data_IF_927778958740
#
_entry.id   IF_927778958740
#
_cell.length_a   1.000
_cell.length_b   1.000
_cell.length_c   1.000
_cell.angle_alpha   90.00
_cell.angle_beta   90.00
_cell.angle_gamma   90.00
#
_symmetry.space_group_name_H-M   'P 1'
#
loop_
_entity.id
_entity.type
_entity.pdbx_description
1 polymer ?
#
# COMPACT_ATOMS: atom_id res chain seq x y z
N UNK A 1 -4.37 14.97 -0.88
CA UNK A 1 -3.92 16.46 -0.93
C UNK A 1 -2.60 15.92 -0.86
N UNK A 2 -2.36 15.18 0.20
CA UNK A 2 -0.75 15.43 0.39
C UNK A 2 0.06 14.43 -0.79
N UNK A 3 -0.36 13.87 -1.39
CA UNK A 3 0.24 13.11 -2.55
C UNK A 3 0.20 14.32 -3.85
N UNK A 4 -1.11 14.44 -3.66
CA UNK A 4 -1.12 15.27 -5.02
C UNK A 4 -0.41 16.56 -5.12
N UNK A 5 -0.16 17.08 -4.07
CA UNK A 5 1.43 18.01 -3.47
C UNK A 5 2.09 18.04 -4.15
N UNK A 6 2.82 16.46 -3.43
CA UNK A 6 4.37 15.80 -3.99
C UNK A 6 4.34 15.65 -5.04
N UNK A 7 3.33 15.27 -5.82
CA UNK A 7 3.02 14.80 -7.56
C UNK A 7 3.65 16.19 -8.47
N UNK A 8 2.33 17.26 -7.78
CA UNK A 8 2.68 18.64 -8.63
C UNK A 8 4.19 19.21 -8.29
N UNK A 9 4.94 19.25 -7.37
CA UNK A 9 6.13 19.50 -6.91
C UNK A 9 7.03 18.62 -7.45
N UNK A 10 6.85 17.55 -7.80
CA UNK A 10 8.20 16.87 -8.47
C UNK A 10 7.90 17.19 -9.96
N UNK A 11 6.76 17.21 -10.38
CA UNK A 11 6.51 18.31 -12.22
C UNK A 11 7.07 19.09 -12.15
N UNK A 12 6.97 20.32 -11.16
CA UNK A 12 7.49 21.64 -11.39
C UNK A 12 9.10 21.25 -10.98
N UNK A 13 9.53 20.68 -10.49
CA UNK A 13 10.95 20.50 -10.55
C UNK A 13 11.73 19.73 -11.70
N UNK A 14 10.86 19.09 -12.28
CA UNK A 14 11.38 18.56 -13.01
C UNK A 14 11.37 19.28 -14.55
N UNK A 15 10.18 20.17 -14.65
CA UNK A 15 10.12 21.26 -15.45
C UNK A 15 11.07 22.03 -15.78
N UNK A 16 10.89 22.71 -14.63
CA UNK A 16 12.32 23.66 -14.03
C UNK A 16 13.72 23.29 -14.60
N UNK A 17 13.67 21.58 -14.34
CA UNK A 17 15.22 21.47 -14.34
C UNK A 17 15.20 20.98 -15.95
N UNK A 18 14.43 20.06 -16.54
CA UNK A 18 14.78 20.23 -18.21
C UNK A 18 14.32 21.41 -19.03
N UNK A 19 14.28 22.66 -19.00
CA UNK A 19 13.66 23.94 -19.59
C UNK A 19 15.24 24.36 -19.58
N UNK A 20 15.91 24.19 -18.44
CA UNK A 20 17.31 24.50 -18.22
C UNK A 20 18.07 23.71 -19.55
N UNK A 21 18.04 22.61 -20.27
CA UNK A 21 18.52 21.79 -21.09
C UNK A 21 18.03 21.77 -22.09
N UNK A 22 16.46 22.32 -22.44
CA UNK A 22 15.78 22.19 -23.61
C UNK A 22 16.21 22.14 -24.90
N UNK A 23 17.27 23.13 -24.93
CA UNK A 23 17.54 23.58 -26.40
C UNK A 23 18.97 22.27 -26.88
N UNK A 24 19.72 21.59 -26.10
CA UNK A 24 20.32 20.47 -26.47
C UNK A 24 19.32 19.27 -26.42
N UNK A 25 18.64 18.77 -25.54
CA UNK A 25 17.50 17.87 -25.53
C UNK A 25 16.26 17.81 -26.65
N UNK A 26 15.75 18.96 -27.69
CA UNK A 26 14.73 19.08 -28.51
C UNK A 26 15.68 18.93 -29.43
N UNK A 27 16.93 18.75 -29.55
CA UNK A 27 17.93 18.95 -31.07
C UNK A 27 18.18 17.51 -31.23
N UNK A 28 18.63 16.75 -30.13
CA UNK A 28 18.42 15.05 -29.99
C UNK A 28 17.24 14.72 -30.39
N UNK A 29 15.91 15.05 -29.40
CA UNK A 29 14.88 14.71 -30.12
C UNK A 29 14.60 14.70 -31.01
N UNK A 30 14.69 16.02 -31.80
CA UNK A 30 13.78 16.03 -33.38
C UNK A 30 15.45 15.53 -34.14
N UNK A 31 16.38 15.09 -34.25
CA UNK A 31 17.19 14.60 -34.94
C UNK A 31 16.99 13.04 -34.79
N UNK A 32 16.47 12.24 -33.77
CA UNK A 32 15.56 10.77 -33.77
C UNK A 32 14.66 10.64 -34.29
N UNK A 33 14.12 11.61 -34.27
CA UNK A 33 12.61 12.14 -34.79
C UNK A 33 12.34 11.80 -36.87
N UNK A 34 13.29 12.94 -37.30
CA UNK A 34 13.60 13.02 -38.14
C UNK A 34 14.37 11.51 -39.13
N UNK A 35 15.35 10.79 -38.35
CA UNK A 35 15.98 9.63 -38.22
C UNK A 35 15.02 8.50 -38.68
N UNK A 36 13.89 8.39 -37.56
CA UNK A 36 12.91 7.73 -37.78
C UNK A 36 12.10 7.71 -38.92
N UNK A 37 11.44 8.84 -39.76
CA UNK A 37 11.37 9.35 -40.24
C UNK A 37 11.70 9.26 -41.81
N UNK A 38 13.06 8.95 -42.26
CA UNK A 38 13.76 8.34 -43.34
C UNK A 38 13.89 7.16 -43.35
N UNK A 39 13.26 5.76 -42.42
CA UNK A 39 13.23 4.65 -42.54
C UNK A 39 14.71 4.24 -42.55
N UNK A 40 15.93 4.91 -42.56
CA UNK A 40 17.01 4.06 -42.62
C UNK A 40 17.76 4.13 -41.20
N UNK A 41 18.06 2.41 -40.94
CA UNK A 41 18.22 1.96 -39.72
C UNK A 41 19.48 2.27 -38.79
N UNK A 42 21.13 2.50 -39.88
CA UNK A 42 22.04 2.78 -39.58
C UNK A 42 22.07 4.33 -38.30
N UNK A 43 21.11 5.30 -39.48
CA UNK A 43 21.12 6.52 -38.92
C UNK A 43 19.98 6.63 -37.70
N UNK A 44 18.90 5.67 -37.45
CA UNK A 44 17.98 5.54 -36.70
C UNK A 44 18.83 5.11 -35.18
N UNK A 45 19.92 4.04 -35.53
CA UNK A 45 20.65 3.81 -34.27
C UNK A 45 20.97 4.63 -33.97
N UNK A 46 22.52 5.57 -34.77
CA UNK A 46 23.25 6.72 -34.44
C UNK A 46 22.35 7.84 -33.23
N UNK A 47 21.21 8.36 -34.28
CA UNK A 47 20.31 9.47 -33.59
C UNK A 47 19.99 8.43 -32.21
N UNK A 48 19.70 7.36 -32.11
CA UNK A 48 18.93 7.25 -31.01
C UNK A 48 20.12 6.77 -29.63
N UNK A 49 21.36 6.46 -30.11
CA UNK A 49 22.61 6.62 -29.03
C UNK A 49 22.81 7.81 -28.61
N UNK A 50 22.96 8.80 -29.28
CA UNK A 50 22.61 10.36 -29.13
C UNK A 50 22.02 10.81 -28.11
N UNK A 51 20.67 10.71 -28.43
CA UNK A 51 19.62 10.68 -27.63
C UNK A 51 20.12 10.23 -26.54
N UNK A 52 19.97 9.28 -26.09
CA UNK A 52 20.65 8.17 -25.21
C UNK A 52 21.47 9.05 -23.93
N UNK A 53 22.73 9.58 -24.49
CA UNK A 53 24.06 10.10 -24.37
C UNK A 53 23.44 11.33 -23.67
N UNK A 54 22.80 12.46 -24.42
CA UNK A 54 22.49 13.35 -23.91
C UNK A 54 21.46 13.81 -22.89
N UNK A 55 20.58 12.52 -23.05
CA UNK A 55 19.61 12.96 -22.08
C UNK A 55 20.41 12.16 -20.45
N UNK A 56 21.01 10.80 -20.66
CA UNK A 56 21.79 10.59 -19.60
C UNK A 56 23.07 11.52 -19.11
N UNK A 57 23.35 12.31 -19.80
CA UNK A 57 24.28 13.24 -19.70
C UNK A 57 23.40 14.77 -18.87
N UNK A 58 22.25 15.39 -19.07
CA UNK A 58 21.68 16.29 -18.42
C UNK A 58 20.70 15.94 -17.07
N UNK A 59 20.48 14.41 -16.95
CA UNK A 59 19.48 13.77 -16.09
C UNK A 59 20.98 12.66 -14.94
N UNK A 60 20.48 11.28 -15.42
CA UNK A 60 21.85 10.58 -14.15
C UNK A 60 22.92 10.78 -13.98
N UNK A 61 23.82 11.17 -15.07
CA UNK A 61 25.55 12.18 -15.02
C UNK A 61 25.31 13.61 -14.02
N UNK A 62 24.23 14.01 -13.88
CA UNK A 62 24.27 16.14 -13.63
C UNK A 62 23.89 15.20 -11.59
N UNK A 63 24.83 15.86 -10.86
CA UNK A 63 24.53 16.08 -9.54
C UNK A 63 23.31 16.75 -9.17
N UNK A 64 23.19 17.57 -9.60
CA UNK A 64 21.88 18.54 -9.61
C UNK A 64 20.31 17.79 -10.06
N UNK A 65 20.49 17.30 -10.68
CA UNK A 65 19.28 16.22 -11.00
C UNK A 65 19.25 14.75 -9.86
N UNK A 66 20.25 14.58 -9.26
CA UNK A 66 20.81 13.26 -8.27
C UNK A 66 19.98 13.94 -7.31
N UNK A 67 20.61 15.63 -6.95
CA UNK A 67 19.83 15.92 -6.11
C UNK A 67 18.22 16.32 -5.81
N UNK A 68 17.99 16.62 -6.55
CA UNK A 68 16.74 16.70 -6.97
C UNK A 68 15.62 15.72 -6.43
N UNK A 69 16.20 14.86 -7.11
CA UNK A 69 15.72 12.68 -6.93
C UNK A 69 15.68 12.37 -5.58
N UNK A 70 16.68 12.82 -4.72
CA UNK A 70 17.02 12.43 -3.31
C UNK A 70 15.48 13.52 -2.57
N UNK A 71 15.99 14.65 -2.86
CA UNK A 71 14.66 15.95 -2.12
C UNK A 71 13.67 15.00 -2.71
N UNK A 72 13.11 14.93 -3.86
CA UNK A 72 11.98 14.09 -3.96
C UNK A 72 11.38 12.82 -3.24
N UNK A 73 12.29 12.11 -3.11
CA UNK A 73 12.17 10.86 -2.43
C UNK A 73 12.26 10.81 -0.83
N UNK A 74 12.79 11.96 -0.35
CA UNK A 74 12.62 11.98 0.70
C UNK A 74 11.31 12.83 1.35
N UNK A 75 10.94 13.51 0.58
CA UNK A 75 9.30 14.20 0.30
C UNK A 75 8.33 13.27 0.32
N UNK A 76 8.43 12.59 -0.63
CA UNK A 76 7.63 11.43 -0.77
C UNK A 76 7.51 10.14 0.48
N UNK A 77 8.94 9.77 1.07
CA UNK A 77 8.96 8.82 1.83
C UNK A 77 8.08 9.51 3.48
N UNK A 78 8.24 11.14 3.68
CA UNK A 78 7.97 11.29 4.73
C UNK A 78 6.20 11.48 4.59
N UNK A 79 5.61 11.97 3.40
CA UNK A 79 4.11 11.84 2.97
C UNK A 79 3.56 10.56 3.42
N UNK A 80 4.47 9.34 2.73
CA UNK A 80 3.95 7.95 3.30
C UNK A 80 3.70 7.73 4.62
N UNK A 81 4.94 8.27 5.54
CA UNK A 81 4.84 8.21 7.19
C UNK A 81 3.73 9.33 7.83
N UNK A 82 3.51 10.60 7.28
CA UNK A 82 2.21 11.22 7.88
C UNK A 82 0.96 10.38 7.47
N UNK A 83 0.87 9.69 6.07
CA UNK A 83 -0.44 8.87 5.80
C UNK A 83 -0.44 7.68 6.53
N UNK A 84 0.57 7.21 7.22
CA UNK A 84 0.53 5.72 8.04
C UNK A 84 0.23 6.28 9.73
N UNK A 85 0.95 7.93 9.79
CA UNK A 85 0.24 8.27 11.01
C UNK A 85 -1.20 8.07 11.43
N UNK A 86 -2.10 8.42 9.92
CA UNK A 86 -3.32 8.84 10.34
C UNK A 86 -4.06 7.43 10.72
N UNK A 87 -3.60 6.71 9.72
CA UNK A 87 -4.35 5.43 10.08
C UNK A 87 -3.84 4.63 11.72
N UNK A 88 -2.71 4.73 12.18
CA UNK A 88 -2.43 4.26 13.08
C UNK A 88 -3.31 4.72 14.68
N UNK A 89 -3.45 6.66 14.27
CA UNK A 89 -4.57 7.43 15.30
C UNK A 89 -5.78 6.72 15.02
N UNK A 90 -6.41 6.40 14.07
CA UNK A 90 -7.80 5.93 14.34
C UNK A 90 -7.70 4.18 14.62
N UNK A 91 -6.73 3.57 14.32
CA UNK A 91 -6.53 1.84 14.89
C UNK A 91 -7.29 1.36 15.54
N UNK A 92 -6.70 2.43 16.77
CA UNK A 92 -7.45 2.11 18.30
C UNK A 92 -8.96 2.15 18.18
N UNK A 93 -9.55 3.06 17.80
CA UNK A 93 -10.99 3.22 17.58
C UNK A 93 -11.66 2.26 16.86
N UNK A 94 -10.88 1.65 15.74
CA UNK A 94 -11.48 0.69 14.62
C UNK A 94 -11.87 -0.54 15.75
N UNK A 95 -10.67 -1.18 16.09
CA UNK A 95 -10.47 -1.71 17.43
C UNK A 95 -11.20 -2.05 18.33
N UNK A 96 -11.86 -0.71 18.84
CA UNK A 96 -12.38 -0.84 20.20
C UNK A 96 -13.66 -1.25 19.18
N UNK A 97 -14.42 -0.22 18.66
CA UNK A 97 -15.86 -0.35 18.01
C UNK A 97 -15.97 -2.01 17.29
N UNK A 98 -15.05 -2.96 16.92
CA UNK A 98 -15.32 -4.63 16.78
C UNK A 98 -15.56 -4.84 17.68
N UNK A 99 -14.58 -4.55 18.61
CA UNK A 99 -14.45 -5.40 19.84
C UNK A 99 -15.48 -5.27 20.68
N UNK A 100 -16.23 -3.88 20.70
CA UNK A 100 -17.52 -3.72 21.77
C UNK A 100 -18.87 -4.18 20.78
N UNK A 101 -18.81 -4.46 19.76
CA UNK A 101 -19.92 -4.66 18.66
C UNK A 101 -20.58 -6.12 18.72
N UNK A 102 -19.89 -6.70 19.97
CA UNK A 102 -20.49 -8.42 20.28
C UNK A 102 -20.79 -8.06 21.58
N UNK A 103 -20.95 -7.18 22.13
CA UNK A 103 -22.14 -7.32 23.42
C UNK A 103 -23.52 -6.49 22.40
N UNK A 104 -23.56 -5.85 21.46
CA UNK A 104 -24.89 -6.13 20.88
C UNK A 104 -26.10 -7.52 20.11
N UNK A 105 -24.87 -7.99 20.15
CA UNK A 105 -25.48 -9.51 19.93
C UNK A 105 -26.66 -10.07 21.32
N UNK A 106 -26.36 -9.50 21.96
CA UNK A 106 -27.56 -9.97 23.24
C UNK A 106 -27.48 -11.53 23.60
N UNK A 107 -26.59 -11.71 23.75
CA UNK A 107 -26.84 -13.40 24.56
C UNK A 107 -27.27 -13.23 25.55
N UNK A 108 -28.49 -14.59 25.79
CA UNK A 108 -28.67 -14.28 27.02
C UNK A 108 -28.41 -14.80 27.96
N UNK A 109 -27.51 -14.44 29.27
CA UNK A 109 -27.02 -14.66 30.40
C UNK A 109 -25.98 -14.31 30.51
N UNK A 110 -25.29 -13.49 29.39
CA UNK A 110 -24.07 -13.12 29.29
C UNK A 110 -23.92 -11.66 29.19
N UNK A 111 -23.27 -11.26 30.14
CA UNK A 111 -22.92 -9.76 30.34
C UNK A 111 -21.39 -9.28 30.20
N UNK A 112 -21.25 -8.82 29.00
CA UNK A 112 -20.34 -9.02 28.29
C UNK A 112 -19.54 -7.62 28.98
N UNK A 113 -18.30 -7.70 28.85
CA UNK A 113 -17.20 -6.11 29.24
C UNK A 113 -16.82 -5.50 28.28
N UNK A 114 -17.45 -4.53 28.07
CA UNK A 114 -16.65 -3.27 27.15
C UNK A 114 -15.25 -3.08 27.56
N UNK A 115 -14.53 -2.49 26.30
CA UNK A 115 -13.30 -1.83 26.63
C UNK A 115 -13.30 -0.28 26.16
N UNK A 116 -12.59 0.49 26.58
CA UNK A 116 -12.48 1.85 25.89
C UNK A 116 -11.44 2.30 25.00
N UNK A 117 -11.19 2.97 24.05
CA UNK A 117 -10.18 3.37 23.22
C UNK A 117 -9.00 3.40 23.78
N UNK A 118 -8.51 4.29 25.10
CA UNK A 118 -7.44 4.50 25.70
C UNK A 118 -6.73 3.64 26.32
N UNK A 119 -7.52 2.12 26.78
CA UNK A 119 -6.62 0.60 27.36
C UNK A 119 -6.44 0.48 26.24
N UNK A 120 -7.25 0.19 25.11
CA UNK A 120 -7.05 -0.63 23.44
C UNK A 120 -5.55 0.62 22.89
N UNK A 121 -5.51 1.25 22.79
CA UNK A 121 -4.18 2.13 22.60
C UNK A 121 -2.94 1.86 23.56
N UNK A 122 -3.06 2.00 24.69
CA UNK A 122 -1.81 1.08 25.37
C UNK A 122 -1.61 -0.53 25.60
N UNK A 123 -2.60 -0.95 24.63
CA UNK A 123 -2.10 -2.32 24.64
C UNK A 123 -1.53 -2.22 23.23
N UNK A 124 -1.76 -1.70 21.87
CA UNK A 124 -1.05 -1.31 21.15
C UNK A 124 0.24 -1.03 20.75
N UNK A 125 0.18 0.08 21.85
CA UNK A 125 1.78 1.05 21.62
C UNK A 125 2.63 -0.22 22.92
N UNK A 126 1.33 -1.27 23.34
CA UNK A 126 3.06 -2.55 24.19
C UNK A 126 2.97 -3.51 23.60
N UNK A 127 2.91 -3.60 22.19
CA UNK A 127 2.91 -4.59 21.62
C UNK A 127 1.98 -6.03 21.91
N UNK A 128 0.88 -5.95 22.84
CA UNK A 128 0.89 -6.91 23.44
C UNK A 128 -0.96 -7.10 22.59
N UNK A 129 -1.06 -6.36 21.73
CA UNK A 129 -2.05 -6.53 20.14
C UNK A 129 -0.86 -6.59 19.21
N UNK A 130 -0.92 -7.16 17.94
CA UNK A 130 -0.65 -7.62 16.77
C UNK A 130 -1.29 -7.19 16.11
N UNK A 131 -0.64 -5.53 15.38
CA UNK A 131 -1.20 -5.06 14.04
C UNK A 131 -0.09 -4.91 13.42
N UNK A 132 -0.75 -4.79 11.99
CA UNK A 132 0.36 -4.65 10.66
C UNK A 132 1.20 -3.43 11.49
N UNK A 133 2.61 -2.97 10.33
CA UNK A 133 3.57 -2.27 10.67
C UNK A 133 2.70 -1.29 10.85
N UNK A 134 3.49 -0.17 12.03
CA UNK A 134 2.89 0.60 12.88
C UNK A 134 3.70 2.37 11.85
N UNK A 135 5.09 1.82 11.36
CA UNK A 135 6.19 2.32 10.97
C UNK A 135 6.45 2.23 9.59
N UNK A 136 6.97 3.51 8.47
CA UNK A 136 7.60 3.21 7.88
C UNK A 136 9.31 3.50 7.68
N UNK A 137 9.61 2.45 6.92
CA UNK A 137 10.84 2.28 6.66
C UNK A 137 11.56 3.31 5.59
N UNK A 138 12.26 4.43 6.32
CA UNK A 138 12.17 5.91 5.53
C UNK A 138 13.24 5.57 4.41
N UNK A 139 14.59 4.98 4.56
CA UNK A 139 15.73 4.67 4.23
C UNK A 139 14.98 3.98 2.92
N UNK A 140 14.27 2.47 3.36
CA UNK A 140 13.92 1.61 2.69
C UNK A 140 12.92 2.21 1.45
N UNK A 141 11.93 2.85 1.71
CA UNK A 141 11.13 3.54 0.60
C UNK A 141 11.44 4.87 0.11
N UNK A 142 12.57 5.54 0.53
CA UNK A 142 13.58 6.75 0.04
C UNK A 142 13.88 5.44 -1.60
N UNK A 143 14.92 4.37 -1.31
CA UNK A 143 15.81 4.07 -2.09
C UNK A 143 14.68 3.50 -3.06
N UNK A 144 13.50 2.56 -2.88
CA UNK A 144 12.69 2.53 -3.69
C UNK A 144 11.83 3.17 -4.69
N UNK A 145 11.47 4.70 -4.12
CA UNK A 145 11.28 5.52 -4.97
C UNK A 145 12.36 6.20 -5.73
N UNK A 146 13.69 6.32 -5.38
CA UNK A 146 14.59 6.16 -6.37
C UNK A 146 14.48 5.37 -7.45
N UNK A 147 14.83 3.99 -7.19
CA UNK A 147 14.61 3.02 -8.44
C UNK A 147 13.64 3.25 -9.20
N UNK A 148 12.56 3.35 -8.90
CA UNK A 148 11.28 3.48 -9.84
C UNK A 148 11.26 4.91 -10.73
N UNK A 149 11.92 5.62 -10.03
CA UNK A 149 11.97 7.45 -10.64
C UNK A 149 12.96 7.03 -12.01
N UNK A 150 14.56 6.36 -11.22
CA UNK A 150 15.27 6.17 -12.46
C UNK A 150 14.92 5.01 -13.78
N UNK A 151 14.21 4.08 -13.25
CA UNK A 151 13.61 3.09 -13.97
C UNK A 151 12.29 3.72 -15.06
N UNK A 152 11.66 4.59 -14.67
CA UNK A 152 10.86 5.27 -15.54
C UNK A 152 11.25 6.07 -16.59
N UNK A 153 12.43 7.22 -15.87
CA UNK A 153 13.02 7.88 -17.03
C UNK A 153 13.96 7.02 -17.89
N UNK A 154 14.65 6.30 -17.60
CA UNK A 154 15.49 5.13 -18.66
C UNK A 154 14.62 4.78 -19.73
N UNK A 155 13.43 4.00 -18.96
CA UNK A 155 12.60 3.63 -19.96
C UNK A 155 11.78 4.72 -21.21
N UNK A 156 11.47 5.83 -20.97
CA UNK A 156 11.31 6.83 -21.80
C UNK A 156 12.53 7.00 -22.66
N UNK A 157 13.95 7.45 -22.21
CA UNK A 157 15.06 7.87 -23.00
C UNK A 157 15.39 6.47 -24.01
N UNK A 158 14.92 4.61 -23.29
CA UNK A 158 15.33 3.80 -24.27
C UNK A 158 13.60 4.20 -25.71
N UNK A 159 12.90 4.51 -25.62
CA UNK A 159 11.85 4.41 -25.98
C UNK A 159 12.02 6.06 -26.83
N UNK A 160 12.99 6.59 -27.35
CA UNK A 160 13.02 7.79 -27.94
C UNK A 160 11.69 8.59 -27.48
N UNK A 161 11.68 9.26 -26.21
CA UNK A 161 9.82 9.82 -25.85
C UNK A 161 10.49 11.19 -25.44
N UNK A 162 9.64 12.04 -25.66
CA UNK A 162 9.30 13.17 -25.83
C UNK A 162 9.81 13.53 -24.18
N UNK A 163 10.15 15.22 -23.55
CA UNK A 163 10.49 15.59 -21.82
C UNK A 163 9.28 15.38 -21.40
N UNK A 164 8.25 15.68 -22.27
CA UNK A 164 6.68 15.78 -21.34
C UNK A 164 6.00 14.32 -21.31
N UNK A 165 6.72 13.33 -21.92
CA UNK A 165 5.97 11.77 -22.26
C UNK A 165 6.86 11.22 -20.74
N UNK A 166 8.14 11.87 -20.33
CA UNK A 166 8.92 11.10 -19.68
C UNK A 166 8.70 12.02 -18.08
N UNK A 167 8.44 12.86 -18.64
CA UNK A 167 7.37 13.63 -17.17
C UNK A 167 5.84 13.28 -16.40
N UNK A 168 5.07 12.76 -17.43
CA UNK A 168 4.11 12.09 -17.31
C UNK A 168 4.70 10.24 -16.77
N UNK A 169 5.64 9.99 -17.09
CA UNK A 169 5.99 8.48 -16.43
C UNK A 169 6.96 8.56 -14.98
N UNK A 170 7.44 9.59 -14.64
CA UNK A 170 7.71 10.18 -13.72
C UNK A 170 6.86 10.46 -12.16
N UNK A 171 5.35 10.70 -13.10
CA UNK A 171 4.19 10.86 -11.90
C UNK A 171 3.70 9.76 -11.51
N UNK A 172 3.45 8.86 -12.55
CA UNK A 172 3.15 7.44 -12.14
C UNK A 172 4.22 6.97 -11.03
N UNK A 173 4.79 7.42 -10.91
CA UNK A 173 5.48 6.92 -9.40
C UNK A 173 5.03 7.50 -8.28
N UNK A 174 4.24 8.67 -8.11
CA UNK A 174 3.48 9.17 -6.66
C UNK A 174 2.33 8.28 -6.88
N UNK A 175 1.70 8.20 -8.02
CA UNK A 175 0.33 7.73 -7.92
C UNK A 175 0.42 5.71 -7.19
N UNK A 176 2.03 5.28 -7.86
CA UNK A 176 1.83 4.04 -7.00
C UNK A 176 2.25 3.77 -5.54
N UNK A 177 2.76 5.22 -4.73
CA UNK A 177 3.33 5.27 -3.75
C UNK A 177 1.26 5.40 -2.95
N UNK A 178 0.92 6.61 -3.70
CA UNK A 178 -0.75 6.74 -3.61
C UNK A 178 -1.25 5.42 -2.97
N UNK A 179 -1.50 4.35 -4.09
CA UNK A 179 -2.20 3.70 -4.15
C UNK A 179 -1.71 2.48 -3.37
N UNK A 180 0.02 2.16 -2.91
CA UNK A 180 0.11 1.27 -1.41
C UNK A 180 -0.33 2.07 -0.25
N UNK A 181 -0.42 2.94 -0.45
CA UNK A 181 -0.64 3.98 0.93
C UNK A 181 -2.33 3.41 0.95
N UNK A 182 -3.23 3.36 0.46
CA UNK A 182 -4.48 3.34 0.42
C UNK A 182 -4.41 1.62 0.43
N UNK A 183 -3.91 0.88 0.30
CA UNK A 183 -3.90 -0.53 -0.02
C UNK A 183 -3.56 -0.79 1.72
N UNK A 184 -2.10 -0.02 2.11
CA UNK A 184 -1.94 -0.80 3.39
C UNK A 184 -2.90 -0.34 4.32
N UNK A 185 -3.66 0.85 4.32
CA UNK A 185 -4.38 1.51 5.44
C UNK A 185 -5.80 0.56 5.13
N UNK A 186 -6.35 0.06 3.82
CA UNK A 186 -7.10 -0.95 3.92
C UNK A 186 -6.81 -1.80 4.96
N UNK A 187 -5.63 -2.48 4.42
CA UNK A 187 -5.68 -3.99 5.27
C UNK A 187 -5.44 -3.63 6.53
N UNK A 188 -4.61 -2.64 7.09
CA UNK A 188 -4.75 -2.33 8.94
C UNK A 188 -5.41 -1.77 9.47
N UNK A 189 -6.97 -1.65 8.66
CA UNK A 189 -8.33 -1.20 8.80
C UNK A 189 -8.87 -2.42 9.46
N UNK A 190 -9.01 -3.52 8.52
CA UNK A 190 -9.92 -4.95 8.09
C UNK A 190 -8.79 -5.96 8.89
N UNK A 191 -7.66 -5.92 9.47
CA UNK A 191 -6.84 -6.38 10.53
C UNK A 191 -7.19 -5.64 12.01
N UNK A 192 -7.70 -4.57 12.19
CA UNK A 192 -7.63 -4.13 13.41
C UNK A 192 -9.57 -4.34 13.79
N UNK A 193 -10.65 -4.14 12.72
CA UNK A 193 -11.37 -4.66 12.66
C UNK A 193 -11.88 -5.90 13.37
N UNK A 194 -11.20 -7.55 12.44
CA UNK A 194 -11.15 -8.35 12.55
C UNK A 194 -10.39 -8.86 13.57
N UNK A 195 -9.64 -8.40 14.14
CA UNK A 195 -8.87 -8.69 15.42
C UNK A 195 -9.56 -7.90 16.81
N UNK A 196 -9.91 -7.16 16.88
CA UNK A 196 -11.58 -7.00 17.78
C UNK A 196 -12.24 -7.48 17.91
N UNK A 197 -12.84 -8.32 16.98
CA UNK A 197 -13.87 -9.28 16.70
C UNK A 197 -13.37 -10.70 17.17
N UNK A 198 -12.00 -10.70 16.55
CA UNK A 198 -11.20 -12.42 17.51
C UNK A 198 -11.22 -11.75 19.03
N UNK A 199 -10.72 -10.78 19.41
CA UNK A 199 -10.74 -10.94 21.13
C UNK A 199 -11.71 -10.74 22.03
N UNK A 200 -12.91 -10.47 21.45
CA UNK A 200 -13.96 -10.24 21.84
C UNK A 200 -14.90 -11.31 22.39
N UNK A 201 -14.63 -12.65 21.01
CA UNK A 201 -14.97 -13.59 20.79
C UNK A 201 -14.49 -14.63 22.19
N UNK A 202 -13.01 -14.27 21.86
CA UNK A 202 -12.04 -15.62 22.95
C UNK A 202 -12.45 -14.78 24.58
N UNK A 203 -12.93 -13.59 24.35
CA UNK A 203 -12.93 -12.97 25.92
C UNK A 203 -14.40 -13.72 26.28
N UNK A 204 -15.25 -13.77 25.49
CA UNK A 204 -16.55 -14.41 25.63
C UNK A 204 -16.57 -15.72 25.94
N UNK A 205 -15.71 -16.59 25.63
CA UNK A 205 -15.51 -17.94 25.19
C UNK A 205 -14.38 -18.34 26.92
N UNK A 206 -13.90 -17.39 27.25
CA UNK A 206 -13.08 -17.22 28.22
C UNK A 206 -14.14 -17.26 29.79
N UNK A 207 -15.11 -16.59 29.91
CA UNK A 207 -16.34 -16.25 30.29
C UNK A 207 -17.38 -17.36 30.31
N UNK A 208 -17.40 -18.32 29.04
CA UNK A 208 -18.12 -19.54 29.35
C UNK A 208 -19.39 -19.57 28.15
N UNK A 209 -19.23 -18.56 27.54
CA UNK A 209 -19.92 -18.62 25.89
C UNK A 209 -19.27 -19.79 25.19
N UNK A 210 -19.84 -20.70 24.59
CA UNK A 210 -19.47 -21.91 23.76
C UNK A 210 -20.14 -21.21 22.23
N UNK A 211 -18.77 -21.18 21.15
CA UNK A 211 -19.06 -20.61 20.16
C UNK A 211 -17.82 -20.72 18.88
N UNK A 212 -18.23 -20.92 17.51
CA UNK A 212 -17.62 -20.86 16.43
C UNK A 212 -17.05 -19.79 16.09
N UNK A 213 -16.48 -19.46 14.97
CA UNK A 213 -16.09 -18.33 14.28
C UNK A 213 -16.43 -18.77 12.55
N UNK A 214 -17.10 -17.82 12.28
CA UNK A 214 -17.48 -18.13 10.55
C UNK A 214 -16.94 -17.11 9.67
N UNK A 215 -16.03 -17.32 8.43
CA UNK A 215 -15.75 -16.72 7.27
C UNK A 215 -17.19 -16.02 6.84
N UNK A 216 -17.07 -14.40 6.48
CA UNK A 216 -18.06 -13.68 5.70
C UNK A 216 -17.10 -12.99 4.44
N UNK A 217 -16.85 -13.75 3.50
CA UNK A 217 -16.56 -13.37 2.43
C UNK A 217 -17.02 -11.76 1.82
N UNK A 218 -16.91 -11.27 1.52
CA UNK A 218 -17.20 -10.01 0.35
C UNK A 218 -17.53 -10.47 -0.64
N UNK A 219 -18.94 -10.35 -1.21
CA UNK A 219 -19.49 -10.92 -2.77
C UNK A 219 -19.62 -9.76 -3.33
N UNK A 220 -18.05 -9.98 -4.74
CA UNK A 220 -17.79 -8.91 -5.56
C UNK A 220 -16.79 -9.43 -6.33
N UNK A 221 -16.56 -8.95 -7.54
CA UNK A 221 -15.86 -9.37 -8.71
C UNK A 221 -14.20 -9.11 -7.95
N UNK A 222 -13.91 -8.58 -7.11
CA UNK A 222 -12.80 -8.41 -6.90
C UNK A 222 -12.42 -8.94 -5.20
N UNK A 223 -13.14 -9.89 -5.48
CA UNK A 223 -13.03 -11.11 -3.54
C UNK A 223 -11.95 -11.96 -4.33
N UNK A 224 -11.15 -12.78 -3.93
CA UNK A 224 -10.16 -13.35 -4.63
C UNK A 224 -10.78 -15.04 -4.26
N UNK A 225 -10.66 -15.79 -5.06
CA UNK A 225 -11.48 -17.16 -5.46
C UNK A 225 -11.10 -18.11 -3.91
N UNK A 226 -10.04 -18.18 -3.69
CA UNK A 226 -9.96 -18.98 -2.00
C UNK A 226 -10.21 -18.04 -1.39
N UNK A 227 -10.87 -16.77 -0.98
CA UNK A 227 -11.49 -16.16 0.04
C UNK A 227 -13.20 -16.29 -0.25
N UNK A 228 -13.33 -16.32 -1.19
CA UNK A 228 -15.01 -16.94 -1.96
C UNK A 228 -15.32 -18.32 -0.78
N UNK A 229 -14.36 -19.35 -1.61
CA UNK A 229 -14.07 -20.61 -0.51
C UNK A 229 -14.23 -20.58 0.58
N UNK A 230 -13.66 -19.48 1.25
CA UNK A 230 -14.06 -19.83 2.73
C UNK A 230 -15.17 -19.53 3.17
N UNK A 231 -16.28 -18.83 2.20
CA UNK A 231 -17.95 -17.61 3.02
C UNK A 231 -18.01 -19.23 3.34
N UNK A 232 -18.62 -18.85 4.84
CA UNK A 232 -19.79 -19.84 5.65
C UNK A 232 -18.74 -20.83 6.24
N UNK A 233 -17.73 -20.69 5.88
CA UNK A 233 -16.72 -22.32 6.55
C UNK A 233 -16.63 -21.69 8.43
N UNK A 234 -16.74 -22.86 9.29
CA UNK A 234 -16.93 -22.34 10.26
C UNK A 234 -15.62 -23.33 10.68
N UNK A 235 -14.94 -22.56 12.17
CA UNK A 235 -13.85 -23.10 12.73
C UNK A 235 -13.59 -23.18 14.20
N UNK A 236 -13.46 -23.52 14.90
CA UNK A 236 -12.73 -23.11 16.63
C UNK A 236 -12.06 -21.62 16.74
N UNK A 237 -12.44 -21.32 18.05
CA UNK A 237 -11.81 -19.89 18.19
C UNK A 237 -9.83 -19.62 18.02
N UNK A 238 -9.22 -20.90 18.42
CA UNK A 238 -7.95 -20.87 18.17
C UNK A 238 -7.59 -21.96 16.71
N UNK A 239 -8.37 -22.19 15.65
CA UNK A 239 -8.50 -23.14 14.98
C UNK A 239 -8.05 -21.90 13.47
N UNK A 240 -7.69 -22.25 12.80
CA UNK A 240 -6.71 -21.16 11.32
C UNK A 240 -7.82 -22.12 10.33
N UNK A 241 -8.42 -21.02 9.61
CA UNK A 241 -9.31 -21.04 8.62
C UNK A 241 -8.12 -21.22 7.76
N UNK A 242 -7.76 -22.77 6.66
CA UNK A 242 -6.51 -22.91 5.48
C UNK A 242 -7.33 -22.69 4.20
N UNK A 243 -6.12 -22.59 3.39
CA UNK A 243 -6.19 -22.26 1.73
C UNK A 243 -4.72 -22.19 0.91
N UNK A 244 -5.29 -22.69 -0.21
CA UNK A 244 -3.59 -22.51 -1.23
C UNK A 244 -2.68 -21.45 -1.01
N UNK A 245 -2.70 -20.56 0.11
CA UNK A 245 -1.61 -19.82 0.86
C UNK A 245 -1.34 -19.69 2.01
N UNK A 246 -2.44 -21.11 2.54
CA UNK A 246 -1.56 -21.25 3.96
C UNK A 246 -3.06 -21.10 4.86
N UNK A 247 -2.35 -20.71 6.66
CA UNK A 247 -3.26 -20.43 7.46
C UNK A 247 -3.76 -19.16 7.59
N UNK A 248 -4.85 -18.55 8.28
CA UNK A 248 -5.22 -18.04 8.92
C UNK A 248 -6.34 -17.54 9.84
N UNK A 249 -5.74 -16.90 10.33
CA UNK A 249 -6.41 -16.71 12.28
C UNK A 249 -7.85 -15.45 12.09
N UNK A 250 -7.72 -14.86 11.43
CA UNK A 250 -8.98 -13.74 10.83
C UNK A 250 -8.52 -12.97 9.53
N UNK A 251 -9.09 -12.36 8.71
CA UNK A 251 -9.10 -11.27 7.63
C UNK A 251 -8.31 -10.20 8.07
N UNK A 252 -7.27 -10.09 7.25
CA UNK A 252 -6.08 -8.90 7.98
C UNK A 252 -4.78 -9.93 8.59
N UNK A 253 -5.17 -10.99 8.88
CA UNK A 253 -4.15 -11.14 10.00
C UNK A 253 -2.55 -11.23 9.21
N UNK A 254 -1.82 -10.58 9.88
CA UNK A 254 -0.50 -9.70 9.82
C UNK A 254 0.67 -11.05 9.88
N UNK A 255 -0.10 -12.44 10.58
CA UNK A 255 1.41 -13.15 10.39
C UNK A 255 0.94 -14.38 9.37
N UNK A 256 -0.53 -14.36 8.76
CA UNK A 256 -0.74 -14.76 7.40
C UNK A 256 -0.04 -14.52 6.11
N UNK A 257 0.26 -15.44 5.03
CA UNK A 257 1.00 -14.82 3.95
C UNK A 257 0.00 -13.41 3.39
N UNK A 258 1.12 -12.77 2.68
CA UNK A 258 0.78 -11.09 2.13
C UNK A 258 -0.62 -11.54 1.06
N UNK A 259 -0.64 -12.72 0.27
CA UNK A 259 -1.37 -13.21 -0.97
C UNK A 259 -3.09 -13.17 0.27
N UNK A 260 -3.16 -13.45 1.44
CA UNK A 260 -3.90 -13.88 2.33
C UNK A 260 -4.65 -12.11 2.53
N UNK A 261 -3.42 -11.46 2.76
CA UNK A 261 -3.79 -10.30 3.95
C UNK A 261 -3.75 -8.81 3.10
N UNK A 262 -3.18 -8.73 1.95
CA UNK A 262 -3.47 -7.31 1.49
C UNK A 262 -4.95 -7.12 0.87
N UNK A 263 -5.47 -5.66 1.13
CA UNK A 263 -6.44 -5.53 0.14
C UNK A 263 -7.92 -6.61 1.15
N UNK A 264 -7.67 -7.16 1.95
CA UNK A 264 -8.72 -8.19 2.28
C UNK A 264 -9.86 -7.18 2.58
N UNK A 265 -11.20 -7.74 2.30
CA UNK A 265 -12.47 -6.98 3.38
C UNK A 265 -13.17 -7.84 3.88
N UNK A 266 -12.92 -9.07 3.73
CA UNK A 266 -14.25 -10.11 4.79
C UNK A 266 -14.16 -9.80 6.12
N UNK A 267 -14.87 -10.22 6.69
CA UNK A 267 -14.76 -10.42 7.97
C UNK A 267 -15.15 -11.70 8.34
N UNK A 268 -15.32 -11.67 10.27
CA UNK A 268 -15.46 -12.95 10.73
C UNK A 268 -16.91 -12.35 11.72
N UNK A 269 -17.88 -13.76 11.95
CA UNK A 269 -18.61 -13.69 12.65
C UNK A 269 -18.54 -14.74 13.80
N UNK A 270 -19.35 -14.52 15.05
CA UNK A 270 -19.12 -14.97 15.73
C UNK A 270 -20.70 -16.36 15.92
N UNK A 271 -20.59 -17.32 16.18
CA UNK A 271 -21.75 -18.37 15.84
C UNK A 271 -22.12 -19.18 17.38
N UNK A 272 -22.82 -18.25 18.00
CA UNK A 272 -23.07 -19.37 19.83
C UNK A 272 -23.65 -20.26 19.50
N UNK A 273 -23.01 -21.02 20.27
CA UNK A 273 -23.61 -22.76 20.46
C UNK A 273 -24.22 -22.99 21.44
N UNK A 274 -23.85 -22.32 22.58
CA UNK A 274 -24.27 -22.22 24.15
C UNK A 274 -23.37 -21.77 25.03
N UNK A 275 -24.04 -22.10 26.47
CA UNK A 275 -22.53 -22.37 27.51
C UNK A 275 -22.21 -23.49 28.54
N UNK A 276 -21.05 -23.37 28.50
CA UNK A 276 -20.22 -24.36 29.24
C UNK A 276 -20.66 -24.45 30.76
#
# INVERSE_FOLDING_TARGET
KLYATASSDLYDKWDKYMQSHKKKLDFAYNTLQEAKKSGDKDAINAAQEEYERTFKNVTLNDERYKAMINETTAKMAHVNEIALGYVNDETPKVYTLNYNAFADEKIDGYDFTLVNERAVKNLIESDKIELPPKKVDITKDQRWNAKNLNSQLMQGILQGESIPKIAKRLQTVTDMNRNSAIRNARTMVTGAENKGRQDSFKKAESDGVIMKRRWVATHDERTRAWHSDLDGVEVGLDEPWENEYGEIMYPGDPTADPANVYNCRCSIRAIVKGFA
#
